data_IF_798068812495
#
_entry.id   IF_798068812495
#
_cell.length_a   1.000
_cell.length_b   1.000
_cell.length_c   1.000
_cell.angle_alpha   90.00
_cell.angle_beta   90.00
_cell.angle_gamma   90.00
#
_symmetry.space_group_name_H-M   'P 1'
#
loop_
_entity.id
_entity.type
_entity.pdbx_description
1 polymer ?
#
# COMPACT_ATOMS: atom_id res chain seq x y z
N UNK A 1 17.60 -9.73 15.12
CA UNK A 1 18.23 -8.54 14.44
C UNK A 1 17.90 -9.03 12.72
N UNK A 2 17.59 -8.60 11.88
CA UNK A 2 16.86 -8.91 10.57
C UNK A 2 17.83 -10.06 9.99
N UNK A 3 19.23 -10.20 9.94
CA UNK A 3 20.09 -10.54 9.55
C UNK A 3 20.27 -12.10 10.11
N UNK A 4 19.51 -12.39 11.38
CA UNK A 4 19.50 -13.82 11.38
C UNK A 4 18.56 -14.26 11.16
N UNK A 5 17.15 -13.75 10.37
CA UNK A 5 16.15 -14.10 9.97
C UNK A 5 15.83 -14.34 8.27
N UNK A 6 15.79 -15.82 7.73
CA UNK A 6 15.51 -16.07 6.29
C UNK A 6 14.21 -16.53 6.10
N UNK A 7 13.71 -15.89 4.39
CA UNK A 7 12.87 -15.77 4.14
C UNK A 7 12.91 -17.54 3.09
N UNK A 8 12.22 -18.65 3.49
CA UNK A 8 11.96 -19.98 2.42
C UNK A 8 10.87 -20.56 2.49
N UNK A 9 9.95 -20.36 1.43
CA UNK A 9 8.67 -20.85 1.01
C UNK A 9 7.74 -20.34 1.31
N UNK A 10 7.66 -18.91 1.61
CA UNK A 10 6.77 -17.70 2.69
C UNK A 10 7.26 -17.93 4.14
N UNK A 11 7.89 -18.72 4.43
CA UNK A 11 7.76 -19.00 5.98
C UNK A 11 9.40 -18.37 6.38
N UNK A 12 9.16 -17.31 7.52
CA UNK A 12 10.08 -16.76 8.16
C UNK A 12 11.02 -17.85 9.14
N UNK A 13 12.30 -18.55 8.83
CA UNK A 13 13.13 -19.32 10.04
C UNK A 13 14.07 -18.47 10.46
N UNK A 14 14.59 -18.65 11.50
CA UNK A 14 15.56 -18.11 12.41
C UNK A 14 16.71 -19.07 12.15
N UNK A 15 17.99 -18.08 11.71
CA UNK A 15 19.02 -19.37 11.13
C UNK A 15 20.52 -18.94 11.92
N UNK A 16 20.59 -18.10 12.68
CA UNK A 16 21.69 -17.94 13.28
C UNK A 16 21.21 -17.74 14.88
N UNK A 17 21.69 -18.88 15.26
CA UNK A 17 21.79 -19.65 17.01
C UNK A 17 23.22 -18.72 17.41
N UNK A 18 23.92 -18.00 17.08
CA UNK A 18 25.33 -18.38 17.29
C UNK A 18 26.13 -17.69 18.74
N UNK A 19 24.61 -17.79 19.63
CA UNK A 19 25.02 -16.96 21.37
C UNK A 19 24.03 -18.72 22.47
N UNK A 20 23.16 -19.51 21.32
CA UNK A 20 22.82 -20.26 22.47
C UNK A 20 23.42 -21.61 23.04
N UNK A 21 24.65 -21.13 23.13
CA UNK A 21 25.79 -21.95 23.98
C UNK A 21 26.71 -21.21 24.30
N UNK A 22 26.38 -20.72 25.28
CA UNK A 22 27.91 -20.17 26.23
C UNK A 22 27.59 -20.02 27.49
N UNK A 23 26.89 -21.29 28.34
CA UNK A 23 26.51 -21.41 29.48
C UNK A 23 27.88 -22.19 30.49
N UNK A 24 29.10 -21.88 29.40
CA UNK A 24 30.15 -22.31 30.34
C UNK A 24 31.90 -21.76 30.01
N UNK A 25 31.85 -20.23 29.58
CA UNK A 25 33.00 -19.62 29.14
C UNK A 25 33.27 -18.53 29.46
N UNK A 26 33.65 -18.16 31.70
CA UNK A 26 34.26 -17.22 31.30
C UNK A 26 34.99 -16.47 30.77
N UNK A 27 35.42 -14.73 30.94
CA UNK A 27 36.03 -14.37 30.96
C UNK A 27 37.07 -14.02 29.72
N UNK A 28 37.01 -13.58 28.83
CA UNK A 28 38.11 -12.85 28.34
C UNK A 28 37.86 -12.35 26.79
N UNK A 29 36.89 -11.03 26.15
CA UNK A 29 37.25 -10.52 25.53
C UNK A 29 36.03 -8.68 25.46
N UNK A 30 36.53 -7.80 25.63
CA UNK A 30 36.01 -6.49 25.64
C UNK A 30 35.29 -6.33 24.12
N UNK A 31 34.84 -7.21 23.39
CA UNK A 31 34.02 -7.53 22.42
C UNK A 31 32.60 -7.03 22.43
N UNK A 32 32.19 -5.73 22.26
CA UNK A 32 30.73 -5.56 21.72
C UNK A 32 29.96 -6.69 21.86
N UNK A 33 28.82 -7.46 22.24
CA UNK A 33 28.58 -8.72 21.94
C UNK A 33 26.83 -8.05 21.34
N UNK A 34 27.02 -8.60 20.46
CA UNK A 34 25.83 -8.38 19.15
C UNK A 34 26.27 -7.22 18.62
N UNK A 35 24.63 -6.80 17.92
CA UNK A 35 24.65 -5.09 17.10
C UNK A 35 24.06 -4.60 18.28
N UNK A 36 24.56 -3.60 18.63
CA UNK A 36 24.61 -3.04 19.97
C UNK A 36 23.30 -1.79 20.24
N UNK A 37 22.91 -1.55 18.18
CA UNK A 37 21.30 -0.81 18.20
C UNK A 37 20.37 -1.42 18.76
N UNK A 38 20.22 -3.29 18.42
CA UNK A 38 19.10 -3.93 18.80
C UNK A 38 18.79 -4.45 20.24
N UNK A 39 20.41 -4.89 20.86
CA UNK A 39 20.69 -5.52 22.02
C UNK A 39 20.42 -3.78 23.22
N UNK A 40 19.87 -4.73 24.59
CA UNK A 40 19.40 -3.85 25.47
C UNK A 40 20.81 -3.22 26.16
N UNK A 41 20.74 -2.52 27.22
CA UNK A 41 22.47 -1.99 27.68
C UNK A 41 22.78 -3.36 28.58
N UNK A 42 21.71 -3.95 29.27
CA UNK A 42 21.73 -5.27 30.67
C UNK A 42 22.74 -6.88 29.59
N UNK A 43 22.61 -6.61 28.11
CA UNK A 43 22.83 -7.67 27.09
C UNK A 43 24.72 -7.67 27.45
N UNK A 44 25.08 -6.39 27.61
CA UNK A 44 26.66 -5.34 27.22
C UNK A 44 27.05 -6.30 28.76
N UNK A 45 26.57 -6.87 29.78
CA UNK A 45 27.01 -7.16 31.35
C UNK A 45 26.77 -8.36 31.51
N UNK A 46 26.51 -8.93 30.26
CA UNK A 46 26.17 -10.74 30.14
C UNK A 46 24.98 -10.86 31.05
N UNK A 47 24.02 -10.62 31.41
CA UNK A 47 22.98 -10.64 32.10
C UNK A 47 21.82 -10.78 31.32
N UNK A 48 21.93 -12.31 30.62
CA UNK A 48 21.18 -12.86 29.24
C UNK A 48 19.54 -13.39 30.21
N UNK A 49 18.63 -13.10 30.13
CA UNK A 49 17.13 -13.40 29.87
C UNK A 49 16.16 -13.57 29.23
N UNK A 50 15.28 -14.13 29.41
CA UNK A 50 14.15 -13.74 27.92
C UNK A 50 13.74 -12.55 27.91
N UNK A 51 13.68 -11.03 28.34
CA UNK A 51 13.16 -10.02 28.46
C UNK A 51 14.06 -9.26 27.06
N UNK A 52 15.29 -9.86 27.65
CA UNK A 52 16.63 -9.76 26.40
C UNK A 52 15.97 -9.88 24.95
N UNK A 53 15.91 -11.30 24.73
CA UNK A 53 15.01 -11.17 23.67
C UNK A 53 13.91 -10.89 22.78
N UNK A 54 12.91 -10.38 23.97
CA UNK A 54 11.82 -9.77 23.56
C UNK A 54 12.03 -8.16 23.32
N UNK A 55 12.75 -7.55 23.70
CA UNK A 55 13.90 -6.52 23.56
C UNK A 55 13.95 -6.07 22.38
N UNK A 56 14.84 -7.27 21.77
CA UNK A 56 15.52 -7.36 20.63
C UNK A 56 14.65 -7.65 19.68
N UNK A 57 14.10 -8.64 19.95
CA UNK A 57 12.19 -8.92 18.94
C UNK A 57 11.60 -7.83 18.90
N UNK A 58 11.13 -6.67 19.83
CA UNK A 58 11.13 -5.33 19.57
C UNK A 58 11.51 -4.57 18.49
N UNK A 59 12.58 -4.67 18.53
CA UNK A 59 14.04 -3.83 17.80
C UNK A 59 13.66 -4.07 16.39
N UNK A 60 13.68 -5.74 16.18
CA UNK A 60 13.96 -6.33 15.10
C UNK A 60 12.37 -6.17 14.48
N UNK A 61 11.38 -5.76 15.08
CA UNK A 61 10.38 -5.59 14.64
C UNK A 61 9.82 -4.56 14.11
N UNK A 62 10.17 -3.44 14.78
CA UNK A 62 10.57 -1.73 13.92
C UNK A 62 11.17 -1.85 12.95
N UNK A 63 12.48 -2.89 12.69
CA UNK A 63 13.06 -2.57 11.52
C UNK A 63 12.59 -3.71 10.52
N UNK A 64 11.63 -4.39 10.81
CA UNK A 64 10.98 -5.36 9.40
C UNK A 64 10.08 -4.44 9.31
N UNK A 65 8.88 -3.47 10.29
CA UNK A 65 8.22 -3.20 10.05
C UNK A 65 8.17 -1.68 9.05
N UNK A 66 9.19 -1.00 9.58
CA UNK A 66 9.32 0.39 9.05
C UNK A 66 10.89 0.55 8.44
N UNK A 67 11.43 -0.87 8.12
CA UNK A 67 12.98 -0.07 7.69
C UNK A 67 13.71 0.13 8.48
N UNK A 68 13.58 0.99 9.25
CA UNK A 68 14.29 2.44 10.03
C UNK A 68 15.22 1.22 11.09
N UNK A 69 16.26 1.93 11.68
CA UNK A 69 16.47 1.30 13.35
C UNK A 69 16.12 1.84 14.02
N UNK A 70 15.56 0.94 15.44
CA UNK A 70 14.70 1.17 16.32
C UNK A 70 15.03 2.99 17.14
N UNK A 71 15.88 3.20 17.15
CA UNK A 71 16.59 4.13 17.90
C UNK A 71 17.45 5.23 17.09
N UNK A 72 17.27 5.27 15.79
CA UNK A 72 18.06 5.73 14.84
C UNK A 72 19.54 5.43 14.56
N UNK A 73 20.67 6.02 14.23
CA UNK A 73 21.76 5.76 14.44
C UNK A 73 22.83 5.53 15.56
N UNK A 74 24.06 5.56 15.15
CA UNK A 74 24.87 5.11 16.63
C UNK A 74 25.12 6.87 17.33
N UNK A 75 24.78 7.29 16.76
CA UNK A 75 25.20 9.60 17.40
C UNK A 75 23.80 8.86 18.76
N UNK A 76 24.05 9.64 19.49
CA UNK A 76 23.13 9.50 20.83
C UNK A 76 22.13 8.14 21.31
N UNK A 77 22.66 7.02 20.28
CA UNK A 77 21.97 5.66 20.81
C UNK A 77 21.76 5.41 22.45
N UNK A 78 22.70 5.27 23.36
CA UNK A 78 22.31 5.51 24.58
C UNK A 78 21.49 6.28 25.22
N UNK A 79 21.32 7.44 25.09
CA UNK A 79 20.61 8.21 25.66
C UNK A 79 18.65 8.28 25.06
N UNK A 80 18.76 7.69 23.68
CA UNK A 80 17.68 7.57 23.07
C UNK A 80 16.92 6.31 23.91
N UNK A 81 17.57 5.43 23.99
CA UNK A 81 17.09 4.18 24.70
C UNK A 81 17.14 4.19 26.11
N UNK A 82 17.55 5.22 26.87
CA UNK A 82 17.18 5.62 28.33
C UNK A 82 16.06 6.73 28.62
N UNK A 83 15.53 7.44 27.25
CA UNK A 83 14.55 8.12 27.01
C UNK A 83 13.08 7.30 26.38
N UNK A 84 13.64 6.16 25.93
CA UNK A 84 12.52 5.24 25.26
C UNK A 84 12.10 6.11 23.92
N UNK A 85 13.05 7.01 23.16
CA UNK A 85 12.91 7.60 21.79
C UNK A 85 13.01 6.13 21.07
N UNK A 86 12.26 5.67 20.60
CA UNK A 86 12.24 4.98 19.27
C UNK A 86 11.37 5.12 18.03
N UNK A 87 11.83 4.84 17.07
CA UNK A 87 10.97 4.92 15.51
C UNK A 87 9.46 4.79 15.90
N UNK A 88 8.65 5.62 15.65
CA UNK A 88 7.35 5.36 15.67
C UNK A 88 6.28 5.80 14.54
N UNK A 89 6.92 6.27 13.21
CA UNK A 89 6.24 6.77 12.42
C UNK A 89 6.41 5.41 11.34
N UNK A 90 4.57 5.44 10.88
CA UNK A 90 3.98 4.07 10.26
C UNK A 90 3.68 2.77 11.38
N UNK A 91 3.85 3.07 12.82
CA UNK A 91 3.07 2.40 13.42
C UNK A 91 1.92 2.61 13.83
N UNK A 92 0.92 1.40 14.42
CA UNK A 92 -0.39 1.78 14.84
C UNK A 92 -0.07 2.36 16.43
N UNK A 93 -1.27 3.03 17.01
CA UNK A 93 -1.04 3.37 18.62
C UNK A 93 -1.36 1.76 19.17
N UNK A 94 -1.33 1.07 19.26
CA UNK A 94 -1.64 0.03 20.19
C UNK A 94 -0.02 -1.14 19.57
N UNK A 95 0.52 -1.07 18.63
CA UNK A 95 1.61 -1.28 18.45
C UNK A 95 3.04 -0.94 19.46
N UNK A 96 2.80 1.15 19.26
CA UNK A 96 3.42 1.78 19.75
C UNK A 96 3.54 1.17 21.03
N UNK A 97 2.45 1.42 21.84
CA UNK A 97 2.26 1.32 23.59
C UNK A 97 2.71 -0.38 23.86
N UNK A 98 2.73 -1.54 22.93
CA UNK A 98 3.06 -2.47 22.93
C UNK A 98 4.74 -2.84 23.26
N UNK A 99 5.74 -2.08 22.17
CA UNK A 99 6.91 -1.04 21.82
C UNK A 99 7.40 -0.76 22.99
N UNK A 100 6.54 0.16 23.40
CA UNK A 100 7.35 1.42 24.26
C UNK A 100 7.36 -0.06 25.45
N UNK A 101 5.88 -0.62 26.18
CA UNK A 101 6.71 -1.58 26.95
C UNK A 101 7.94 -3.02 27.11
N UNK A 102 8.06 -3.34 25.47
CA UNK A 102 9.08 -4.41 25.28
C UNK A 102 10.37 -3.27 25.23
N UNK A 103 10.25 -2.13 24.78
CA UNK A 103 11.60 -1.47 24.94
C UNK A 103 12.04 -0.80 25.50
N UNK A 104 11.36 -0.81 26.70
CA UNK A 104 11.69 -0.01 27.95
C UNK A 104 13.13 -0.37 28.71
N UNK A 105 13.24 1.14 29.29
CA UNK A 105 14.97 0.83 29.69
C UNK A 105 15.21 -0.21 30.94
N UNK A 106 14.73 0.26 31.88
CA UNK A 106 14.70 -0.99 32.77
C UNK A 106 13.95 -2.16 32.58
N UNK A 107 14.16 -3.62 32.57
CA UNK A 107 13.85 -4.82 32.51
C UNK A 107 12.65 -4.96 33.44
N UNK A 108 12.53 -4.22 34.31
CA UNK A 108 11.40 -4.50 35.67
C UNK A 108 9.98 -3.97 34.96
N UNK A 109 9.96 -3.17 34.02
CA UNK A 109 9.41 -2.23 33.72
C UNK A 109 8.41 -3.02 32.29
N UNK A 110 9.20 -4.26 32.01
CA UNK A 110 8.99 -4.92 30.36
C UNK A 110 7.54 -5.52 31.12
N UNK A 111 6.38 -5.33 30.54
CA UNK A 111 5.68 -6.30 30.95
C UNK A 111 4.92 -7.09 30.54
N UNK A 112 6.10 -8.38 29.18
CA UNK A 112 6.01 -9.18 28.85
C UNK A 112 6.67 -10.60 29.38
N UNK A 113 5.82 -11.81 30.18
CA UNK A 113 6.70 -12.56 30.58
C UNK A 113 7.15 -14.06 28.96
N UNK A 114 6.44 -13.48 27.83
CA UNK A 114 7.38 -14.91 27.26
C UNK A 114 6.82 -13.56 25.54
N UNK A 115 7.30 -14.57 24.42
CA UNK A 115 7.29 -13.79 23.17
C UNK A 115 5.99 -13.59 22.88
N UNK A 116 4.93 -14.80 23.14
CA UNK A 116 3.86 -15.17 22.71
C UNK A 116 2.71 -13.72 23.22
N UNK A 117 3.34 -13.42 24.52
CA UNK A 117 2.49 -12.52 25.59
C UNK A 117 2.89 -10.86 24.48
N UNK A 118 3.94 -10.90 24.25
CA UNK A 118 4.29 -9.56 23.26
C UNK A 118 3.43 -9.47 21.83
N UNK A 119 3.43 -10.94 21.44
CA UNK A 119 2.94 -10.70 20.01
C UNK A 119 1.53 -10.95 20.38
N UNK A 120 1.21 -10.95 21.08
CA UNK A 120 -0.63 -10.87 21.72
C UNK A 120 -0.37 -9.66 21.60
N UNK A 121 -0.05 -9.06 22.39
CA UNK A 121 0.15 -7.75 22.38
C UNK A 121 -0.22 -6.83 21.05
N UNK A 122 0.79 -7.05 19.90
CA UNK A 122 1.00 -6.04 18.69
C UNK A 122 -0.23 -6.71 18.27
N UNK A 123 -1.07 -8.13 18.18
CA UNK A 123 -2.14 -7.99 17.45
C UNK A 123 -3.34 -8.00 18.01
N UNK A 124 -4.15 -7.10 19.13
CA UNK A 124 -4.94 -7.26 19.44
C UNK A 124 -4.87 -5.54 19.35
N UNK A 125 -6.69 -5.63 18.53
CA UNK A 125 -7.02 -4.39 17.57
C UNK A 125 -7.52 -3.25 18.99
N UNK A 126 -7.52 -1.82 19.26
CA UNK A 126 -8.24 -1.01 20.00
C UNK A 126 -9.34 -1.19 20.25
N UNK A 127 -10.34 -0.63 21.20
CA UNK A 127 -11.65 -1.02 21.26
C UNK A 127 -12.03 0.24 20.15
N UNK A 128 -13.28 -0.30 19.86
CA UNK A 128 -13.51 1.25 18.65
C UNK A 128 -13.89 2.00 19.62
N UNK A 129 -13.00 3.14 18.71
CA UNK A 129 -13.21 4.42 19.52
C UNK A 129 -14.62 5.17 18.81
N UNK A 130 -15.71 5.38 19.48
CA UNK A 130 -16.78 5.90 19.74
C UNK A 130 -16.70 7.22 19.13
N UNK A 131 -16.46 7.93 17.60
CA UNK A 131 -16.91 8.97 17.11
C UNK A 131 -18.21 9.45 17.33
N UNK A 132 -18.29 10.16 18.25
CA UNK A 132 -19.75 10.98 18.14
C UNK A 132 -20.06 11.75 17.05
N UNK A 133 -21.78 11.07 16.65
CA UNK A 133 -22.48 11.52 15.54
C UNK A 133 -22.82 13.58 15.35
N UNK A 134 -22.43 13.94 14.42
CA UNK A 134 -22.17 15.57 14.52
C UNK A 134 -22.08 16.50 13.66
N UNK A 135 -23.55 16.69 13.11
CA UNK A 135 -23.48 17.88 11.63
C UNK A 135 -23.04 17.69 10.64
N UNK A 136 -24.40 17.27 9.90
CA UNK A 136 -24.43 17.08 7.98
C UNK A 136 -24.18 18.85 7.76
N UNK A 137 -23.14 19.07 6.53
CA UNK A 137 -23.14 19.76 5.75
C UNK A 137 -24.14 19.96 4.36
N UNK A 138 -24.66 20.93 4.09
CA UNK A 138 -26.24 20.76 3.35
C UNK A 138 -26.07 19.74 1.52
N UNK A 139 -27.47 19.62 1.21
CA UNK A 139 -27.51 19.24 0.15
C UNK A 139 -27.45 20.18 -1.40
N UNK A 140 -26.48 19.17 -1.85
CA UNK A 140 -26.34 20.14 -3.19
C UNK A 140 -27.08 19.14 -3.78
N UNK A 141 -28.19 19.89 -4.55
CA UNK A 141 -28.91 18.95 -5.70
C UNK A 141 -28.35 19.28 -6.96
N UNK A 142 -27.61 17.92 -7.12
CA UNK A 142 -27.08 17.41 -8.57
C UNK A 142 -27.80 17.01 -9.38
N UNK A 143 -28.37 17.85 -10.39
CA UNK A 143 -29.15 17.63 -11.87
C UNK A 143 -28.64 16.16 -12.72
N UNK A 144 -29.41 15.20 -12.74
CA UNK A 144 -29.73 13.85 -13.17
C UNK A 144 -29.06 13.92 -15.01
N UNK A 145 -28.22 13.53 -14.83
CA UNK A 145 -27.68 13.13 -16.67
C UNK A 145 -28.16 12.19 -16.95
N UNK A 146 -29.00 12.18 -18.07
CA UNK A 146 -30.46 11.28 -19.02
C UNK A 146 -29.30 9.75 -19.35
N UNK A 147 -30.26 8.63 -19.16
CA UNK A 147 -29.07 7.69 -19.48
C UNK A 147 -30.04 7.19 -20.47
N UNK A 148 -28.78 6.45 -21.59
CA UNK A 148 -29.54 5.50 -22.54
C UNK A 148 -29.51 4.38 -22.78
N UNK A 149 -31.45 4.05 -22.75
CA UNK A 149 -31.65 2.99 -22.55
C UNK A 149 -31.62 1.70 -22.93
N UNK A 150 -30.31 1.27 -23.26
CA UNK A 150 -29.56 -0.05 -23.75
C UNK A 150 -29.60 -1.00 -22.82
N UNK A 151 -28.39 -0.07 -21.59
CA UNK A 151 -27.54 -0.70 -20.73
C UNK A 151 -28.14 -1.46 -19.38
N UNK A 152 -29.91 -1.14 -19.22
CA UNK A 152 -30.25 -1.96 -17.97
C UNK A 152 -30.08 -3.33 -18.35
N UNK A 153 -30.86 -4.06 -19.48
CA UNK A 153 -30.51 -4.94 -20.08
C UNK A 153 -29.73 -5.97 -19.57
N UNK A 154 -28.23 -5.50 -19.87
CA UNK A 154 -26.85 -6.16 -19.54
C UNK A 154 -26.08 -5.77 -18.20
N UNK A 155 -26.38 -4.60 -17.33
CA UNK A 155 -25.90 -4.54 -16.03
C UNK A 155 -26.87 -5.43 -15.41
N UNK A 156 -28.17 -5.89 -15.77
CA UNK A 156 -29.11 -6.66 -14.35
C UNK A 156 -28.53 -7.82 -14.81
N UNK A 157 -27.89 -8.52 -16.40
CA UNK A 157 -27.47 -9.76 -16.47
C UNK A 157 -25.90 -9.94 -15.75
N UNK A 158 -25.40 -8.84 -15.70
CA UNK A 158 -23.83 -8.61 -14.79
C UNK A 158 -24.24 -9.00 -13.24
N UNK A 159 -25.00 -8.32 -12.94
CA UNK A 159 -25.76 -8.87 -11.48
C UNK A 159 -26.32 -9.82 -10.79
N UNK A 160 -27.19 -10.94 -11.96
CA UNK A 160 -27.45 -11.60 -11.85
C UNK A 160 -26.19 -12.95 -11.80
N UNK A 161 -25.28 -12.83 -12.49
CA UNK A 161 -24.07 -13.48 -12.52
C UNK A 161 -23.35 -13.58 -11.05
N UNK A 162 -22.98 -12.60 -10.40
CA UNK A 162 -22.36 -12.24 -9.29
C UNK A 162 -22.63 -12.48 -8.08
N UNK A 163 -24.47 -12.13 -8.17
CA UNK A 163 -25.18 -12.64 -6.99
C UNK A 163 -25.44 -14.59 -6.76
N UNK A 164 -25.22 -15.33 -7.72
CA UNK A 164 -25.12 -16.51 -7.80
C UNK A 164 -23.69 -17.28 -7.39
N UNK A 165 -22.91 -16.61 -7.32
CA UNK A 165 -21.56 -16.70 -6.65
C UNK A 165 -21.10 -16.86 -5.08
N UNK A 166 -21.88 -15.80 -4.92
CA UNK A 166 -21.96 -15.70 -3.28
C UNK A 166 -22.73 -16.41 -2.88
N UNK A 167 -23.54 -17.38 -3.35
CA UNK A 167 -23.85 -18.34 -2.52
C UNK A 167 -23.64 -20.06 -2.30
N UNK A 168 -22.62 -20.33 -3.55
CA UNK A 168 -22.10 -21.41 -3.93
C UNK A 168 -20.13 -21.78 -3.15
N UNK A 169 -19.47 -20.56 -3.02
CA UNK A 169 -18.73 -20.21 -2.40
C UNK A 169 -18.44 -19.93 -0.39
N UNK A 170 -19.92 -19.88 -0.03
CA UNK A 170 -19.79 -20.05 1.39
C UNK A 170 -19.60 -21.28 1.88
N UNK A 171 -19.22 -22.29 0.93
CA UNK A 171 -19.20 -23.51 1.85
C UNK A 171 -17.39 -24.15 1.36
N UNK A 172 -16.75 -23.69 1.21
CA UNK A 172 -15.22 -23.88 1.29
C UNK A 172 -14.30 -23.40 1.69
N UNK A 173 -13.29 -23.79 2.56
CA UNK A 173 -12.47 -23.82 3.98
C UNK A 173 -11.20 -23.68 3.64
N UNK A 174 -10.15 -22.25 3.69
CA UNK A 174 -8.93 -22.00 4.10
C UNK A 174 -8.72 -20.98 4.41
N UNK A 175 -8.19 -20.45 5.30
CA UNK A 175 -7.71 -18.98 5.82
C UNK A 175 -7.06 -18.08 4.67
N UNK A 176 -6.18 -18.64 4.15
CA UNK A 176 -5.36 -17.64 2.77
C UNK A 176 -6.34 -17.83 2.01
N UNK A 177 -7.01 -18.85 1.20
CA UNK A 177 -8.34 -18.47 0.17
C UNK A 177 -9.19 -17.85 0.49
N UNK A 178 -9.47 -17.22 2.21
CA UNK A 178 -10.83 -16.79 2.52
C UNK A 178 -10.17 -15.41 2.23
N UNK A 179 -9.23 -14.46 2.42
CA UNK A 179 -8.96 -13.40 2.48
C UNK A 179 -8.68 -13.38 0.93
N UNK A 180 -8.41 -13.63 0.17
CA UNK A 180 -8.61 -13.49 -1.48
C UNK A 180 -10.30 -13.51 -1.94
N UNK A 181 -10.91 -14.66 -1.47
CA UNK A 181 -12.08 -14.36 -1.75
C UNK A 181 -13.11 -13.13 -1.34
N UNK A 182 -12.65 -13.01 -0.37
CA UNK A 182 -13.20 -11.37 0.44
C UNK A 182 -12.02 -10.73 -0.21
N UNK A 183 -11.31 -10.56 -0.25
CA UNK A 183 -11.27 -9.01 -1.42
C UNK A 183 -11.77 -8.95 -2.73
N UNK A 184 -11.77 -10.31 -3.62
CA UNK A 184 -12.42 -10.65 -4.97
C UNK A 184 -13.91 -10.33 -4.59
N UNK A 185 -15.06 -10.44 -3.29
CA UNK A 185 -16.04 -9.91 -3.19
C UNK A 185 -16.30 -8.67 -2.92
N UNK A 186 -15.62 -8.01 -2.33
CA UNK A 186 -15.28 -6.39 -2.10
C UNK A 186 -15.14 -6.11 -3.25
N UNK A 187 -14.42 -6.40 -4.61
CA UNK A 187 -14.37 -5.79 -5.51
C UNK A 187 -15.39 -5.73 -6.72
N UNK A 188 -16.05 -7.00 -6.35
CA UNK A 188 -16.96 -7.43 -7.28
C UNK A 188 -18.29 -6.73 -6.87
N UNK A 189 -18.94 -6.35 -5.74
CA UNK A 189 -19.62 -5.12 -5.09
C UNK A 189 -18.98 -3.83 -5.58
N UNK A 190 -17.77 -3.74 -5.16
CA UNK A 190 -17.67 -1.97 -6.20
C UNK A 190 -17.46 -2.55 -7.41
N UNK A 191 -17.59 -3.01 -8.28
CA UNK A 191 -18.00 -3.25 -10.02
C UNK A 191 -19.37 -3.08 -10.05
N UNK A 192 -20.07 -3.63 -9.20
CA UNK A 192 -21.79 -3.10 -9.48
C UNK A 192 -21.75 -1.60 -9.12
N UNK A 193 -21.13 -1.27 -8.03
CA UNK A 193 -21.66 0.69 -7.57
C UNK A 193 -21.38 0.83 -8.82
N UNK A 194 -19.70 0.56 -9.26
CA UNK A 194 -19.51 1.73 -10.34
C UNK A 194 -19.98 1.69 -11.29
N UNK A 195 -21.13 0.53 -11.80
CA UNK A 195 -21.57 0.03 -13.56
C UNK A 195 -22.50 1.06 -12.89
N UNK A 196 -23.51 1.12 -11.66
CA UNK A 196 -24.68 1.95 -10.99
C UNK A 196 -24.79 3.19 -11.31
N UNK A 197 -23.36 3.75 -10.96
CA UNK A 197 -22.83 5.31 -11.15
C UNK A 197 -22.54 5.64 -12.61
N UNK A 198 -22.07 4.83 -13.38
CA UNK A 198 -21.71 4.95 -14.41
C UNK A 198 -20.37 4.96 -14.46
N UNK A 199 -19.57 5.16 -13.37
CA UNK A 199 -18.15 5.11 -13.22
C UNK A 199 -17.30 3.69 -13.98
N UNK A 200 -17.61 4.19 -15.61
CA UNK A 200 -17.39 3.11 -16.53
C UNK A 200 -15.34 2.94 -16.50
N UNK A 201 -14.79 4.38 -16.07
CA UNK A 201 -13.07 4.02 -16.22
C UNK A 201 -12.66 3.08 -15.12
N UNK A 202 -13.04 3.64 -13.79
CA UNK A 202 -12.90 2.92 -12.66
C UNK A 202 -13.32 1.15 -12.82
N UNK A 203 -14.79 1.07 -13.41
CA UNK A 203 -15.07 -0.39 -13.73
C UNK A 203 -14.15 -1.15 -14.52
N UNK A 204 -13.61 -0.58 -15.33
CA UNK A 204 -12.72 -1.28 -16.35
C UNK A 204 -11.40 -1.85 -15.81
N UNK A 205 -10.79 -1.19 -14.54
CA UNK A 205 -9.78 -1.28 -14.34
C UNK A 205 -10.15 -2.47 -12.68
N UNK A 206 -10.97 -2.05 -12.26
CA UNK A 206 -11.73 -3.33 -11.37
C UNK A 206 -11.87 -4.68 -12.10
N UNK A 207 -12.76 -4.61 -13.20
CA UNK A 207 -12.74 -5.94 -14.63
C UNK A 207 -11.50 -6.34 -14.70
N UNK A 208 -10.37 -6.09 -14.98
CA UNK A 208 -8.93 -6.48 -15.10
C UNK A 208 -7.99 -6.56 -14.27
N UNK A 209 -8.27 -6.24 -12.82
CA UNK A 209 -7.80 -7.32 -12.17
C UNK A 209 -8.59 -8.34 -11.82
N UNK A 210 -10.28 -8.22 -11.44
CA UNK A 210 -10.73 -9.66 -11.41
C UNK A 210 -10.65 -10.83 -12.39
N UNK A 211 -10.34 -10.87 -13.53
CA UNK A 211 -9.94 -10.99 -15.13
C UNK A 211 -8.31 -12.10 -14.21
N UNK A 212 -7.27 -11.29 -13.72
CA UNK A 212 -5.97 -11.51 -14.21
C UNK A 212 -6.16 -12.56 -12.67
N UNK A 213 -7.24 -12.85 -11.89
CA UNK A 213 -7.00 -13.78 -10.65
C UNK A 213 -7.35 -15.09 -10.88
N UNK A 214 -6.84 -16.39 -11.36
CA UNK A 214 -7.47 -17.80 -11.58
C UNK A 214 -8.86 -17.72 -11.59
N UNK A 215 -9.64 -16.89 -12.58
CA UNK A 215 -11.18 -17.68 -12.40
C UNK A 215 -11.59 -18.94 -13.26
N UNK A 216 -12.51 -19.97 -12.77
CA UNK A 216 -12.96 -20.61 -13.32
C UNK A 216 -13.77 -20.37 -14.64
N UNK A 217 -13.53 -21.24 -15.97
CA UNK A 217 -13.63 -20.81 -17.35
C UNK A 217 -14.84 -20.38 -17.75
N UNK A 218 -15.75 -20.09 -17.06
CA UNK A 218 -17.37 -20.01 -17.22
C UNK A 218 -17.11 -18.27 -16.85
N UNK A 219 -16.62 -18.23 -15.69
CA UNK A 219 -16.19 -16.35 -15.14
C UNK A 219 -15.73 -15.73 -16.00
N UNK A 220 -14.43 -16.51 -16.26
CA UNK A 220 -13.62 -15.70 -17.49
C UNK A 220 -14.23 -14.98 -18.55
N UNK A 221 -15.72 -15.83 -18.95
CA UNK A 221 -15.45 -15.73 -20.58
C UNK A 221 -16.78 -14.66 -20.11
N UNK A 222 -17.62 -14.10 -19.17
CA UNK A 222 -18.91 -13.28 -18.59
C UNK A 222 -17.76 -12.07 -18.41
N UNK A 223 -16.90 -11.88 -17.26
CA UNK A 223 -15.75 -10.81 -17.37
C UNK A 223 -15.13 -10.21 -18.53
N UNK A 224 -14.96 -10.90 -19.55
CA UNK A 224 -14.42 -10.55 -21.17
C UNK A 224 -15.30 -9.97 -21.71
N UNK A 225 -16.72 -10.55 -21.88
CA UNK A 225 -17.80 -9.37 -22.39
C UNK A 225 -18.10 -8.10 -21.69
N UNK A 226 -17.87 -8.26 -20.28
CA UNK A 226 -18.00 -6.54 -19.68
C UNK A 226 -17.08 -5.96 -20.04
N UNK A 227 -15.43 -6.28 -20.39
CA UNK A 227 -13.97 -5.68 -20.39
C UNK A 227 -14.21 -5.16 -22.45
N UNK A 228 -15.10 -6.02 -22.86
CA UNK A 228 -15.39 -5.44 -24.34
C UNK A 228 -15.72 -4.38 -24.28
N UNK A 229 -17.19 -4.31 -23.78
CA UNK A 229 -18.17 -3.75 -23.07
C UNK A 229 -17.86 -2.55 -23.32
N UNK A 230 -16.66 -2.20 -21.82
CA UNK A 230 -15.81 -1.27 -21.57
C UNK A 230 -14.80 -0.74 -22.79
N UNK A 231 -14.52 -1.61 -23.15
CA UNK A 231 -13.24 -1.28 -24.15
C UNK A 231 -14.02 -0.35 -25.60
N UNK A 232 -15.52 -1.01 -25.85
CA UNK A 232 -16.42 0.01 -26.74
C UNK A 232 -16.27 1.64 -26.81
N UNK A 233 -16.22 2.10 -27.91
CA UNK A 233 -16.80 3.41 -28.03
C UNK A 233 -18.14 3.33 -27.78
N UNK A 234 -18.61 4.76 -26.98
CA UNK A 234 -20.04 5.66 -26.61
C UNK A 234 -20.52 6.03 -27.61
N UNK A 235 -21.89 6.44 -27.55
CA UNK A 235 -22.49 7.71 -28.85
C UNK A 235 -21.68 8.18 -29.28
N UNK A 236 -20.62 9.21 -28.50
CA UNK A 236 -19.96 10.41 -29.17
C UNK A 236 -18.16 9.63 -29.40
N UNK A 237 -18.19 8.76 -29.81
CA UNK A 237 -17.16 8.27 -30.34
C UNK A 237 -16.20 7.92 -28.94
N UNK A 238 -16.27 8.08 -27.64
CA UNK A 238 -15.31 8.02 -26.41
C UNK A 238 -15.04 6.30 -25.87
N UNK A 239 -14.00 5.98 -25.43
CA UNK A 239 -13.52 4.58 -24.99
C UNK A 239 -14.48 4.43 -23.79
N UNK A 240 -15.46 3.66 -23.52
CA UNK A 240 -16.21 3.81 -21.96
C UNK A 240 -15.41 3.67 -21.01
N UNK A 241 -13.86 2.53 -20.88
CA UNK A 241 -13.06 2.64 -20.20
C UNK A 241 -12.08 3.78 -19.63
N UNK A 242 -12.32 4.92 -20.43
CA UNK A 242 -11.53 5.74 -20.19
C UNK A 242 -12.36 7.33 -19.75
N UNK A 243 -11.69 8.06 -18.38
CA UNK A 243 -12.36 8.59 -17.91
C UNK A 243 -12.36 10.02 -19.10
N UNK A 244 -13.10 11.01 -18.72
CA UNK A 244 -13.15 12.21 -19.34
C UNK A 244 -11.90 13.05 -20.02
N UNK A 245 -10.93 12.75 -19.95
CA UNK A 245 -9.56 12.78 -20.24
C UNK A 245 -8.85 11.94 -21.26
N UNK A 246 -9.29 10.44 -21.23
CA UNK A 246 -9.10 9.67 -22.17
C UNK A 246 -7.87 8.61 -21.37
N UNK A 247 -7.83 8.53 -20.29
CA UNK A 247 -6.97 8.00 -19.23
C UNK A 247 -7.47 6.70 -18.68
N UNK A 248 -6.78 5.55 -18.98
CA UNK A 248 -7.10 4.23 -18.03
C UNK A 248 -6.53 4.23 -16.99
N UNK A 249 -7.30 3.44 -15.75
CA UNK A 249 -6.95 3.30 -14.78
C UNK A 249 -6.88 1.74 -14.34
N UNK A 250 -6.03 0.90 -13.75
CA UNK A 250 -6.15 -0.29 -13.07
C UNK A 250 -6.25 -0.26 -11.67
N UNK A 251 -6.93 -0.85 -11.06
CA UNK A 251 -7.45 -0.82 -9.80
C UNK A 251 -5.99 -2.07 -8.78
N UNK A 252 -5.17 -1.16 -7.69
CA UNK A 252 -3.99 -1.47 -7.18
C UNK A 252 -4.99 -2.04 -5.97
N UNK A 253 -4.91 -3.58 -5.59
CA UNK A 253 -5.64 -3.93 -4.08
C UNK A 253 -4.49 -3.27 -3.19
N UNK A 254 -5.17 -3.57 -1.98
CA UNK A 254 -4.26 -3.13 -0.65
C UNK A 254 -3.36 -4.17 -0.84
N UNK A 255 -2.16 -4.15 -0.01
CA UNK A 255 -1.38 -5.16 -0.45
C UNK A 255 -0.25 -5.35 0.44
N UNK A 256 0.94 -5.66 0.43
CA UNK A 256 2.48 -5.43 1.30
C UNK A 256 3.87 -6.43 0.15
N UNK A 257 4.64 -5.46 -0.32
CA UNK A 257 5.61 -5.54 -1.24
C UNK A 257 6.57 -5.22 -0.61
N UNK A 258 7.86 -5.71 -0.79
CA UNK A 258 9.12 -5.32 -0.44
C UNK A 258 9.11 -4.08 -1.90
N UNK A 259 9.74 -2.81 -1.62
CA UNK A 259 10.04 -2.01 -2.24
C UNK A 259 11.63 -1.61 -1.55
N UNK A 260 12.45 -1.28 -3.18
CA UNK A 260 14.15 -1.06 -3.29
C UNK A 260 14.54 -2.33 -3.68
N UNK A 261 16.06 -2.23 -4.13
CA UNK A 261 17.15 -3.48 -4.41
C UNK A 261 17.81 -4.19 -3.76
N UNK A 262 17.90 -5.10 -4.09
CA UNK A 262 18.84 -6.39 -3.12
C UNK A 262 20.20 -5.94 -3.36
N UNK A 263 20.91 -5.76 -2.60
CA UNK A 263 22.20 -5.21 -1.86
C UNK A 263 23.60 -5.74 -2.89
N UNK A 264 22.87 -6.77 -3.35
CA UNK A 264 23.74 -7.52 -4.24
C UNK A 264 23.55 -7.23 -6.13
N UNK A 265 22.53 -6.07 -6.47
CA UNK A 265 22.24 -5.63 -7.69
C UNK A 265 23.32 -4.52 -7.58
N UNK A 266 24.02 -5.12 -9.37
CA UNK A 266 24.58 -3.82 -9.75
C UNK A 266 23.73 -2.83 -10.43
N UNK A 267 24.61 -1.65 -9.87
CA UNK A 267 23.68 -0.35 -9.72
C UNK A 267 23.06 -0.11 -8.49
N UNK A 268 22.93 -0.48 -7.40
CA UNK A 268 22.28 0.03 -6.31
C UNK A 268 23.01 0.94 -5.56
N UNK A 269 22.05 2.17 -5.43
CA UNK A 269 22.08 3.38 -5.30
C UNK A 269 21.78 3.38 -3.50
N UNK A 270 22.55 3.79 -2.87
CA UNK A 270 22.29 4.09 -1.10
C UNK A 270 20.84 4.35 -0.50
N UNK A 271 19.96 4.91 -1.09
CA UNK A 271 18.44 4.98 -1.19
C UNK A 271 17.94 4.30 -1.55
N UNK A 272 18.07 2.81 -1.89
CA UNK A 272 17.49 2.09 -2.69
C UNK A 272 17.51 0.57 -1.61
N UNK A 273 17.17 0.89 -0.15
CA UNK A 273 17.06 -0.03 0.74
C UNK A 273 15.65 -0.70 0.38
N UNK A 274 16.13 -2.01 0.63
CA UNK A 274 14.73 -2.97 0.85
C UNK A 274 13.77 -2.68 2.07
N UNK A 275 12.58 -2.28 1.81
CA UNK A 275 11.74 -2.10 3.11
C UNK A 275 10.65 -2.73 2.39
N UNK A 276 9.89 -2.89 3.48
CA UNK A 276 8.11 -3.71 3.35
C UNK A 276 7.35 -2.46 3.39
N UNK A 277 6.38 -2.12 2.02
CA UNK A 277 5.45 -1.14 2.52
C UNK A 277 4.30 -1.84 2.03
N UNK A 278 3.59 -1.04 2.72
CA UNK A 278 2.02 -1.80 3.27
C UNK A 278 0.91 -0.53 2.97
N UNK A 279 0.39 -0.74 1.41
CA UNK A 279 -0.73 -0.54 1.01
C UNK A 279 -1.91 -0.64 1.94
N UNK A 280 -2.85 -0.19 2.22
CA UNK A 280 -3.73 -0.09 3.11
C UNK A 280 -5.01 0.05 2.69
N UNK A 281 -5.51 0.41 1.64
CA UNK A 281 -6.16 1.03 1.11
C UNK A 281 -5.83 0.53 -0.73
N UNK A 282 -7.21 0.07 -1.49
CA UNK A 282 -6.88 -0.23 -2.86
C UNK A 282 -7.09 1.46 -3.32
N UNK A 283 -6.11 2.06 -4.54
CA UNK A 283 -6.17 3.11 -5.90
C UNK A 283 -6.10 2.88 -6.75
N UNK A 284 -6.67 3.36 -7.52
CA UNK A 284 -6.21 3.75 -8.95
C UNK A 284 -5.08 4.38 -9.76
N UNK A 285 -4.52 3.27 -10.47
CA UNK A 285 -3.41 4.02 -11.23
C UNK A 285 -3.16 4.07 -12.58
N UNK A 286 -2.97 4.98 -12.94
CA UNK A 286 -3.14 5.67 -14.42
C UNK A 286 -2.03 4.66 -14.61
N UNK A 287 -2.79 3.56 -16.06
CA UNK A 287 -1.71 2.75 -16.86
C UNK A 287 -0.57 2.83 -17.71
N UNK A 288 -0.72 3.80 -17.83
CA UNK A 288 0.11 4.60 -18.86
C UNK A 288 0.17 6.13 -18.10
N UNK A 289 1.81 6.55 -18.64
CA UNK A 289 2.06 8.07 -18.44
C UNK A 289 1.27 8.90 -18.61
N UNK A 290 0.70 9.92 -18.65
CA UNK A 290 -0.17 11.19 -18.73
C UNK A 290 0.44 11.67 -20.06
N UNK A 291 -0.31 11.85 -21.31
CA UNK A 291 0.07 12.04 -22.66
C UNK A 291 0.48 13.85 -22.53
N UNK A 292 1.30 14.18 -24.00
CA UNK A 292 0.90 15.70 -24.43
C UNK A 292 -0.29 15.87 -24.69
N UNK A 293 -0.93 15.29 -25.28
CA UNK A 293 -2.33 15.35 -25.66
C UNK A 293 -3.40 15.92 -24.45
N UNK A 294 -2.87 14.93 -23.63
CA UNK A 294 -4.20 15.21 -22.13
C UNK A 294 -3.57 16.69 -21.51
N UNK A 295 -2.35 16.46 -21.08
CA UNK A 295 -1.80 17.54 -20.54
C UNK A 295 -1.70 18.94 -21.36
N UNK A 296 -1.78 19.07 -22.63
CA UNK A 296 -2.60 20.47 -23.67
C UNK A 296 -3.70 20.27 -23.45
N UNK A 297 -4.35 19.78 -22.93
CA UNK A 297 -6.19 20.19 -22.96
C UNK A 297 -6.14 20.55 -21.65
N UNK A 298 -5.85 20.36 -20.66
CA UNK A 298 -5.82 20.85 -19.29
C UNK A 298 -5.49 22.39 -19.32
N UNK A 299 -4.04 22.60 -20.01
CA UNK A 299 -3.58 24.06 -20.22
C UNK A 299 -4.12 24.87 -20.84
N UNK A 300 -4.89 24.45 -21.95
CA UNK A 300 -6.02 25.06 -23.04
C UNK A 300 -6.87 24.95 -21.97
N UNK A 301 -8.00 24.15 -21.51
CA UNK A 301 -8.84 24.83 -20.75
C UNK A 301 -8.54 25.40 -18.82
N UNK A 302 -7.34 25.32 -18.99
CA UNK A 302 -7.64 26.50 -18.02
C UNK A 302 -6.49 27.81 -17.54
N UNK A 303 -6.07 27.71 -19.07
CA UNK A 303 -4.96 29.17 -19.42
C UNK A 303 -4.02 28.82 -18.38
N UNK A 304 -3.58 27.48 -17.69
CA UNK A 304 -2.40 27.28 -16.54
C UNK A 304 -1.40 27.65 -17.14
N UNK A 305 -0.61 28.65 -16.63
CA UNK A 305 0.74 28.94 -17.07
C UNK A 305 1.81 27.80 -16.03
N UNK A 306 2.39 27.58 -17.19
CA UNK A 306 3.54 26.51 -16.98
C UNK A 306 5.04 26.91 -16.47
N UNK A 307 6.25 26.53 -15.85
CA UNK A 307 6.82 27.21 -15.42
C UNK A 307 7.52 27.11 -17.03
N UNK A 308 8.53 28.24 -16.98
CA UNK A 308 9.51 28.73 -18.12
C UNK A 308 10.91 27.71 -18.77
N UNK A 309 11.12 27.27 -17.33
CA UNK A 309 12.27 26.94 -17.45
C UNK A 309 13.07 25.81 -18.04
N UNK A 310 12.28 24.95 -18.32
CA UNK A 310 12.14 23.89 -19.49
C UNK A 310 10.54 23.80 -19.97
N UNK A 311 10.56 23.71 -20.63
CA UNK A 311 9.12 23.72 -21.80
C UNK A 311 8.76 22.54 -22.24
N UNK A 312 7.44 21.87 -21.70
CA UNK A 312 7.03 20.56 -22.38
C UNK A 312 6.35 20.83 -23.66
N UNK A 313 6.51 21.57 -24.52
CA UNK A 313 6.06 22.24 -25.79
C UNK A 313 7.43 22.26 -27.16
N UNK A 314 8.65 22.31 -26.25
CA UNK A 314 9.68 22.20 -26.95
C UNK A 314 10.89 21.60 -26.08
N UNK A 315 10.53 20.24 -25.81
CA UNK A 315 11.99 19.68 -25.12
C UNK A 315 12.89 19.25 -25.54
N UNK A 316 13.10 19.56 -26.95
CA UNK A 316 14.41 19.45 -27.85
C UNK A 316 14.00 18.10 -28.46
N UNK A 317 13.02 17.75 -28.62
CA UNK A 317 12.71 16.77 -29.57
C UNK A 317 11.34 16.56 -29.98
N UNK A 318 11.30 15.68 -30.69
CA UNK A 318 9.96 15.11 -31.52
C UNK A 318 8.84 14.72 -30.55
N UNK A 319 7.98 14.75 -30.34
CA UNK A 319 6.98 14.40 -29.58
C UNK A 319 5.30 15.18 -30.43
N UNK A 320 4.06 13.68 -30.23
CA UNK A 320 3.18 13.75 -30.88
C UNK A 320 2.36 13.78 -29.48
N UNK A 321 0.89 14.06 -29.65
CA UNK A 321 0.07 13.64 -28.75
C UNK A 321 -0.10 12.63 -27.93
N UNK A 322 -0.05 11.90 -28.33
CA UNK A 322 -0.06 10.64 -27.73
C UNK A 322 1.45 10.19 -26.99
N UNK A 323 2.50 10.59 -27.63
CA UNK A 323 3.74 10.33 -26.07
C UNK A 323 3.35 10.97 -24.62
N UNK A 324 4.56 10.77 -23.81
CA UNK A 324 4.61 10.93 -22.42
C UNK A 324 5.00 12.21 -22.38
N UNK A 325 4.23 13.23 -21.89
CA UNK A 325 4.42 14.77 -21.32
C UNK A 325 5.98 14.46 -20.47
N UNK A 326 6.99 15.45 -20.47
CA UNK A 326 7.88 15.25 -20.01
C UNK A 326 8.35 16.87 -19.84
N UNK A 327 9.55 17.31 -18.88
CA UNK A 327 9.51 19.03 -18.62
C UNK A 327 8.23 19.56 -18.46
N UNK A 328 7.53 19.13 -17.45
CA UNK A 328 6.69 19.60 -16.20
C UNK A 328 7.15 19.24 -14.89
N UNK A 329 6.90 20.43 -14.48
CA UNK A 329 7.14 20.83 -13.26
C UNK A 329 6.20 19.96 -12.26
N UNK A 330 6.42 19.76 -10.95
CA UNK A 330 5.91 19.11 -9.71
C UNK A 330 4.73 20.13 -9.95
N UNK A 331 4.72 20.96 -9.57
CA UNK A 331 3.51 22.33 -9.39
C UNK A 331 2.60 21.72 -10.60
N UNK A 332 2.91 22.09 -11.82
CA UNK A 332 2.34 21.31 -13.02
C UNK A 332 1.19 20.20 -13.43
N UNK A 333 2.24 19.26 -12.93
CA UNK A 333 1.64 18.16 -12.59
C UNK A 333 0.27 18.13 -11.34
N UNK A 334 0.58 18.56 -10.11
CA UNK A 334 -0.03 19.01 -9.34
C UNK A 334 -1.55 19.88 -9.47
N UNK A 335 -1.55 20.83 -10.42
CA UNK A 335 -2.41 21.05 -11.05
C UNK A 335 -3.24 20.27 -12.02
N UNK A 336 -2.50 19.81 -12.91
CA UNK A 336 -3.17 18.66 -13.79
C UNK A 336 -4.17 17.57 -12.85
N UNK A 337 -3.54 17.52 -11.78
CA UNK A 337 -4.46 16.65 -10.77
C UNK A 337 -5.71 17.25 -10.11
N UNK A 338 -5.67 18.20 -9.71
CA UNK A 338 -6.30 18.85 -9.45
C UNK A 338 -7.73 19.34 -10.31
N UNK A 339 -7.10 20.26 -11.19
CA UNK A 339 -8.16 19.96 -12.79
C UNK A 339 -8.56 19.17 -13.12
N UNK A 340 -8.27 17.44 -13.12
CA UNK A 340 -8.85 16.55 -13.25
C UNK A 340 -10.06 16.05 -12.05
N UNK A 341 -9.63 16.45 -10.87
CA UNK A 341 -10.24 16.16 -9.62
C UNK A 341 -11.60 16.79 -9.69
N UNK A 342 -11.46 18.62 -9.90
CA UNK A 342 -12.73 18.96 -10.18
C UNK A 342 -13.30 18.87 -11.39
N UNK A 343 -12.79 18.08 -12.39
CA UNK A 343 -13.97 17.96 -13.99
C UNK A 343 -14.70 16.59 -13.59
N UNK A 344 -13.73 15.59 -13.51
CA UNK A 344 -14.48 14.18 -12.47
C UNK A 344 -15.59 13.82 -11.50
N UNK A 345 -15.00 15.19 -10.16
CA UNK A 345 -15.76 14.74 -8.86
C UNK A 345 -14.89 13.56 -8.13
N UNK A 346 -13.52 13.31 -8.41
CA UNK A 346 -12.76 12.09 -7.80
C UNK A 346 -11.35 12.92 -7.66
N UNK A 347 -11.22 11.74 -6.78
CA UNK A 347 -9.82 12.67 -5.99
C UNK A 347 -8.86 11.53 -7.20
N UNK A 348 -8.16 12.93 -7.41
CA UNK A 348 -6.93 12.94 -8.34
C UNK A 348 -5.41 13.44 -7.80
N UNK A 349 -4.42 12.11 -8.01
CA UNK A 349 -3.29 12.61 -7.36
C UNK A 349 -1.85 12.25 -7.59
N UNK A 350 -0.52 12.84 -7.44
CA UNK A 350 0.28 11.70 -7.92
C UNK A 350 0.75 10.91 -6.75
N UNK A 351 1.16 9.56 -7.41
CA UNK A 351 1.60 8.29 -6.88
C UNK A 351 2.50 8.82 -5.61
N UNK A 352 2.38 8.50 -4.48
CA UNK A 352 3.43 8.03 -3.82
C UNK A 352 4.75 7.24 -4.17
N UNK A 353 6.03 7.15 -3.91
CA UNK A 353 6.70 6.57 -3.95
C UNK A 353 6.45 5.17 -4.31
N UNK A 354 6.37 4.73 -2.75
CA UNK A 354 5.35 3.70 -2.41
C UNK A 354 4.25 3.12 -3.19
N UNK A 355 3.64 4.02 -4.00
CA UNK A 355 2.05 3.58 -4.75
C UNK A 355 3.19 3.38 -6.18
N UNK A 356 4.46 4.02 -6.27
CA UNK A 356 4.85 3.69 -7.88
C UNK A 356 5.62 2.36 -8.56
N UNK A 357 6.31 2.27 -7.31
CA UNK A 357 6.86 0.16 -7.45
C UNK A 357 5.65 -0.44 -7.18
#
# INVERSE_FOLDING_TARGET
KPENLLLFQGQVKLIDFGFARLSEISSATNSVLGTPIFAPAEANDGRLNPNVDIYCLAGTFIRLLTGQYPFGGYDDLRQRKRDGCFHTEGLLPHEIEALRGALAADPRERPFESASDFVAALTVPPPPVFVPSGTSPPTITATQPVRPAGSRSFVDKIRQIVSREESERAQATAAAADRLAQLRQQFTELLHKQLDTGDFALASGTVSYLLRGQMQQVQANELSEVKQFLESRDAHGRVRGEDECGIRFALIPPGAFAMGSPFDEEGHEQNEFPHRVLLTKPYYMAIHPTTVGQFSEFVHATAHKTDDNESWRDPGFTQDKTHPVVNVSHDDATAFCDWMSKRTGKRYGLPTEAQWE
#
